data_IF_719751497036
#
_entry.id   IF_719751497036
#
_cell.length_a   1.000
_cell.length_b   1.000
_cell.length_c   1.000
_cell.angle_alpha   90.00
_cell.angle_beta   90.00
_cell.angle_gamma   90.00
#
_symmetry.space_group_name_H-M   'P 1'
#
loop_
_entity.id
_entity.type
_entity.pdbx_description
1 polymer ?
#
# COMPACT_ATOMS: atom_id res chain seq x y z
N UNK A 1 -5.24 -12.50 -20.34
CA UNK A 1 -5.38 -11.67 -18.93
C UNK A 1 -4.15 -11.38 -18.38
N UNK A 2 -3.46 -12.75 -18.05
CA UNK A 2 -2.46 -13.00 -17.27
C UNK A 2 -1.04 -11.80 -18.10
N UNK A 3 -1.21 -11.47 -19.16
CA UNK A 3 -0.28 -11.13 -20.12
C UNK A 3 -0.81 -9.11 -20.13
N UNK A 4 -1.45 -8.73 -19.78
CA UNK A 4 -1.93 -7.54 -19.70
C UNK A 4 -2.09 -7.16 -18.63
N UNK A 5 -1.66 -8.00 -17.08
CA UNK A 5 -1.90 -8.00 -15.80
C UNK A 5 -0.25 -7.70 -15.87
N UNK A 6 0.97 -8.30 -16.50
CA UNK A 6 1.95 -7.95 -16.06
C UNK A 6 2.79 -7.02 -16.72
N UNK A 7 2.06 -6.72 -18.31
CA UNK A 7 2.28 -5.27 -18.50
C UNK A 7 2.14 -4.34 -17.78
N UNK A 8 0.64 -4.27 -17.47
CA UNK A 8 0.26 -3.03 -16.57
C UNK A 8 1.17 -2.86 -15.12
N UNK A 9 1.54 -3.91 -14.87
CA UNK A 9 2.37 -3.92 -13.40
C UNK A 9 3.84 -3.67 -13.97
N UNK A 10 4.27 -3.61 -15.10
CA UNK A 10 5.52 -2.66 -15.08
C UNK A 10 5.35 -1.60 -15.69
N UNK A 11 4.26 -1.06 -16.37
CA UNK A 11 4.03 0.37 -16.90
C UNK A 11 3.84 1.33 -15.39
N UNK A 12 3.05 0.63 -14.37
CA UNK A 12 3.21 1.02 -12.73
C UNK A 12 4.53 1.27 -12.49
N UNK A 13 5.36 0.26 -12.20
CA UNK A 13 6.75 0.36 -11.68
C UNK A 13 7.69 1.32 -12.41
N UNK A 14 7.68 1.32 -13.84
CA UNK A 14 8.25 1.99 -14.83
C UNK A 14 7.68 3.26 -15.25
N UNK A 15 7.05 3.43 -15.61
CA UNK A 15 6.22 4.66 -15.89
C UNK A 15 5.70 5.49 -15.23
N UNK A 16 4.82 4.80 -14.09
CA UNK A 16 4.03 5.47 -13.00
C UNK A 16 4.84 5.76 -11.74
N UNK A 17 6.05 5.15 -11.66
CA UNK A 17 6.51 5.33 -10.52
C UNK A 17 5.92 5.04 -9.01
N UNK A 18 5.24 3.83 -9.17
CA UNK A 18 4.64 3.65 -8.32
C UNK A 18 5.70 2.54 -6.98
N UNK A 19 5.41 2.82 -5.76
CA UNK A 19 6.27 2.26 -4.39
C UNK A 19 5.94 0.89 -4.74
N UNK A 20 7.11 0.36 -4.20
CA UNK A 20 6.84 -1.63 -4.81
C UNK A 20 5.44 -2.17 -3.78
N UNK A 21 5.43 -1.73 -3.04
CA UNK A 21 4.41 -1.98 -2.12
C UNK A 21 2.71 -1.51 -2.74
N UNK A 22 2.81 -1.12 -3.55
CA UNK A 22 1.49 0.09 -4.23
C UNK A 22 1.47 -1.14 -5.20
N UNK A 23 2.47 -1.32 -6.38
CA UNK A 23 2.77 -3.06 -7.34
C UNK A 23 2.56 -4.33 -6.56
N UNK A 24 3.05 -4.39 -5.94
CA UNK A 24 2.81 -5.48 -5.10
C UNK A 24 1.44 -5.81 -4.12
N UNK A 25 0.82 -4.73 -3.98
CA UNK A 25 -0.67 -4.78 -3.55
C UNK A 25 -1.72 -5.32 -4.67
N UNK A 26 -1.63 -4.33 -5.53
CA UNK A 26 -2.32 -4.43 -7.29
C UNK A 26 -1.85 -5.58 -7.78
N UNK A 27 -0.64 -6.09 -7.86
CA UNK A 27 -0.68 -7.62 -8.29
C UNK A 27 -1.65 -8.91 -7.65
N UNK A 28 -1.73 -9.11 -6.09
CA UNK A 28 -2.83 -9.48 -5.16
C UNK A 28 -4.05 -8.94 -5.82
N UNK A 29 -4.58 -8.22 -5.93
CA UNK A 29 -5.60 -7.86 -6.23
C UNK A 29 -6.29 -8.03 -7.99
N UNK A 30 -5.41 -8.23 -8.56
CA UNK A 30 -5.52 -8.30 -9.76
C UNK A 30 -5.47 -9.98 -9.97
N UNK A 31 -4.55 -10.69 -9.71
CA UNK A 31 -4.48 -12.32 -8.85
C UNK A 31 -5.52 -12.94 -8.55
N UNK A 32 -7.14 -12.01 -7.95
CA UNK A 32 -8.28 -12.25 -7.34
C UNK A 32 -9.07 -12.18 -8.83
N UNK A 33 -8.66 -10.80 -9.52
CA UNK A 33 -9.37 -10.90 -10.34
C UNK A 33 -9.59 -11.74 -11.39
N UNK A 34 -8.50 -12.19 -11.57
CA UNK A 34 -7.54 -13.16 -12.76
C UNK A 34 -8.75 -14.34 -12.43
N UNK A 35 -8.53 -15.27 -11.08
CA UNK A 35 -9.68 -16.11 -10.53
C UNK A 35 -10.40 -16.13 -10.80
N UNK A 36 -11.22 -14.82 -10.45
CA UNK A 36 -12.73 -14.71 -10.60
C UNK A 36 -13.33 -14.70 -12.30
N UNK A 37 -12.52 -13.91 -12.70
CA UNK A 37 -12.33 -13.93 -14.76
C UNK A 37 -12.33 -15.30 -15.47
N UNK A 38 -11.18 -16.20 -14.58
CA UNK A 38 -11.23 -17.60 -15.12
C UNK A 38 -12.66 -18.45 -15.31
N UNK A 39 -13.12 -18.15 -13.79
CA UNK A 39 -14.16 -19.08 -13.32
C UNK A 39 -15.86 -18.89 -14.21
N UNK A 40 -15.47 -17.38 -14.52
CA UNK A 40 -16.62 -17.02 -15.32
C UNK A 40 -16.58 -17.66 -16.69
N UNK A 41 -15.71 -17.65 -16.99
CA UNK A 41 -15.23 -18.28 -18.57
C UNK A 41 -15.40 -16.95 -19.31
N UNK A 42 -15.27 -15.68 -19.16
CA UNK A 42 -15.24 -14.41 -20.41
C UNK A 42 -14.74 -14.88 -21.75
N UNK A 43 -14.74 -14.26 -22.64
CA UNK A 43 -14.23 -14.27 -23.79
C UNK A 43 -12.77 -13.66 -24.05
N UNK A 44 -13.08 -12.71 -23.68
CA UNK A 44 -11.92 -11.14 -23.35
C UNK A 44 -12.74 -10.04 -22.01
N UNK A 45 -11.53 -9.25 -22.24
CA UNK A 45 -11.33 -8.34 -21.00
C UNK A 45 -12.89 -7.38 -21.27
N UNK A 46 -12.90 -6.96 -23.03
CA UNK A 46 -14.18 -6.08 -23.04
C UNK A 46 -15.70 -6.83 -22.60
N UNK A 47 -15.76 -8.36 -22.45
CA UNK A 47 -16.90 -8.94 -22.40
C UNK A 47 -17.17 -8.37 -20.45
N UNK A 48 -16.22 -8.11 -19.71
CA UNK A 48 -16.70 -7.86 -18.62
C UNK A 48 -17.33 -6.36 -18.53
N UNK A 49 -18.65 -7.11 -17.67
CA UNK A 49 -19.42 -5.86 -17.57
C UNK A 49 -19.36 -5.17 -15.91
N UNK A 50 -19.99 -3.80 -15.88
CA UNK A 50 -20.27 -3.19 -14.54
C UNK A 50 -20.85 -4.60 -13.83
N UNK A 51 -21.83 -5.00 -13.74
CA UNK A 51 -22.44 -6.45 -13.00
C UNK A 51 -21.71 -7.22 -12.56
N UNK A 52 -20.80 -7.76 -13.47
CA UNK A 52 -19.48 -8.47 -13.16
C UNK A 52 -18.66 -7.75 -12.02
N UNK A 53 -18.72 -6.88 -12.32
CA UNK A 53 -17.24 -6.23 -11.41
C UNK A 53 -18.16 -6.16 -10.00
N UNK A 54 -19.25 -5.65 -9.84
CA UNK A 54 -20.07 -5.86 -8.45
C UNK A 54 -20.07 -6.93 -7.64
N UNK A 55 -20.34 -8.24 -8.42
CA UNK A 55 -20.56 -9.43 -8.32
C UNK A 55 -19.05 -9.96 -7.85
N UNK A 56 -18.12 -9.98 -8.26
CA UNK A 56 -16.74 -9.62 -7.54
C UNK A 56 -16.23 -8.82 -6.55
N UNK A 57 -16.82 -7.85 -6.30
CA UNK A 57 -16.64 -6.90 -5.09
C UNK A 57 -17.43 -7.48 -4.19
N UNK A 58 -18.61 -8.02 -4.57
CA UNK A 58 -19.41 -8.44 -3.60
C UNK A 58 -18.71 -10.20 -2.84
N UNK A 59 -18.63 -10.57 -4.41
CA UNK A 59 -17.77 -11.84 -3.95
C UNK A 59 -16.54 -11.69 -2.41
N UNK A 60 -15.70 -10.90 -3.05
CA UNK A 60 -14.60 -10.57 -2.18
C UNK A 60 -14.38 -10.13 -0.50
N UNK A 61 -16.11 -9.66 -0.48
CA UNK A 61 -16.42 -8.62 0.72
C UNK A 61 -17.49 -9.77 1.42
N UNK A 62 -17.69 -10.72 0.65
CA UNK A 62 -18.11 -11.94 1.59
C UNK A 62 -16.99 -13.23 2.17
N UNK A 63 -15.68 -12.86 1.63
CA UNK A 63 -14.86 -13.54 1.96
C UNK A 63 -13.96 -12.95 2.95
N UNK A 64 -14.39 -11.90 3.38
CA UNK A 64 -14.08 -11.34 4.45
C UNK A 64 -12.86 -9.82 3.94
N UNK A 65 -12.87 -9.38 2.88
CA UNK A 65 -12.28 -8.51 2.61
C UNK A 65 -12.11 -7.15 3.56
N UNK A 66 -11.51 -6.57 4.08
CA UNK A 66 -11.50 -5.33 5.12
C UNK A 66 -11.93 -4.34 3.91
N UNK A 67 -13.06 -2.95 4.38
CA UNK A 67 -13.51 -2.16 3.58
C UNK A 67 -12.30 -1.30 2.63
N UNK A 68 -11.29 -1.09 3.75
CA UNK A 68 -10.04 -0.68 3.14
C UNK A 68 -9.38 -1.63 2.02
N UNK A 69 -9.41 -2.47 1.99
CA UNK A 69 -8.80 -4.18 1.14
C UNK A 69 -10.02 -3.08 -0.14
N UNK A 70 -11.14 -3.65 0.16
CA UNK A 70 -12.16 -3.42 -1.23
C UNK A 70 -12.14 -1.80 -1.82
N UNK A 71 -11.92 -0.77 -0.93
CA UNK A 71 -11.50 0.41 -2.03
C UNK A 71 -9.96 0.49 -2.55
N UNK A 72 -9.14 -0.05 -2.19
CA UNK A 72 -7.95 -0.49 -2.86
C UNK A 72 -8.20 -1.20 -4.13
N UNK A 73 -9.29 -2.62 -3.79
CA UNK A 73 -9.12 -3.30 -5.08
C UNK A 73 -9.77 -2.72 -5.98
N UNK A 74 -11.09 -1.93 -5.61
CA UNK A 74 -11.72 -0.67 -6.73
C UNK A 74 -10.78 0.23 -7.64
N UNK A 75 -9.98 0.51 -6.82
CA UNK A 75 -8.95 1.60 -7.09
C UNK A 75 -7.87 0.67 -8.47
N UNK A 76 -7.26 -0.22 -7.77
CA UNK A 76 -6.69 -1.11 -8.41
C UNK A 76 -7.25 -1.56 -10.24
N UNK A 77 -8.45 -1.73 -10.24
CA UNK A 77 -9.01 -2.18 -10.96
C UNK A 77 -9.72 -0.99 -12.13
N UNK A 78 -10.13 -0.06 -11.61
CA UNK A 78 -10.13 1.44 -12.25
C UNK A 78 -8.75 1.56 -12.94
N UNK A 79 -7.87 1.49 -12.10
CA UNK A 79 -6.41 1.87 -13.02
C UNK A 79 -6.11 0.70 -14.30
N UNK A 80 -5.69 -0.26 -13.89
CA UNK A 80 -6.13 -1.43 -14.78
C UNK A 80 -6.84 -1.24 -16.02
N UNK A 81 -8.07 -1.23 -15.88
CA UNK A 81 -9.25 -0.95 -17.10
C UNK A 81 -8.98 0.78 -17.63
N UNK A 82 -8.28 1.71 -16.96
CA UNK A 82 -7.81 2.56 -17.24
C UNK A 82 -6.75 2.49 -18.69
N UNK A 83 -5.78 1.66 -18.08
CA UNK A 83 -4.53 1.27 -18.70
C UNK A 83 -4.78 0.62 -20.09
N UNK A 84 -6.33 -0.24 -19.87
CA UNK A 84 -6.28 -1.19 -21.13
C UNK A 84 -6.71 -0.25 -21.67
N UNK A 85 -8.07 0.88 -21.30
CA UNK A 85 -7.96 1.52 -23.01
C UNK A 85 -7.30 2.73 -23.46
N UNK A 86 -5.57 2.98 -22.33
CA UNK A 86 -5.13 3.78 -22.99
C UNK A 86 -4.93 2.96 -24.50
N UNK A 87 -4.44 0.96 -24.24
CA UNK A 87 -3.94 0.56 -25.09
C UNK A 87 -4.28 0.33 -26.01
N UNK A 88 -5.71 0.67 -26.22
CA UNK A 88 -6.67 0.25 -27.16
C UNK A 88 -7.11 -1.20 -27.09
N UNK A 89 -7.55 -1.93 -25.90
CA UNK A 89 -7.31 -3.28 -25.66
C UNK A 89 -8.93 -3.38 -25.15
N UNK A 90 -9.45 -2.50 -24.53
CA UNK A 90 -11.01 -2.37 -23.80
C UNK A 90 -11.29 -0.84 -24.90
N UNK A 91 -12.23 -0.47 -24.86
CA UNK A 91 -13.06 0.55 -25.23
C UNK A 91 -13.85 1.53 -24.23
N UNK A 92 -14.33 0.73 -22.84
CA UNK A 92 -15.38 1.22 -22.00
C UNK A 92 -14.67 0.71 -21.06
N UNK A 93 -14.48 1.34 -19.59
CA UNK A 93 -14.21 0.96 -18.45
C UNK A 93 -15.09 0.55 -17.67
N UNK A 94 -15.30 -0.71 -17.39
CA UNK A 94 -16.38 -1.22 -16.48
C UNK A 94 -16.83 -0.68 -15.12
N UNK A 95 -15.70 0.28 -14.46
CA UNK A 95 -15.84 0.37 -13.13
C UNK A 95 -16.24 1.46 -12.78
N UNK A 96 -16.50 2.38 -14.17
CA UNK A 96 -16.55 4.04 -14.24
C UNK A 96 -18.36 4.02 -13.16
N UNK A 97 -18.31 4.55 -12.35
CA UNK A 97 -19.45 4.86 -11.60
C UNK A 97 -19.60 3.67 -10.19
N UNK A 98 -18.72 3.00 -10.18
CA UNK A 98 -18.21 1.68 -8.90
C UNK A 98 -17.66 3.01 -7.61
N UNK A 99 -18.59 2.75 -6.73
CA UNK A 99 -17.99 3.37 -5.53
C UNK A 99 -17.31 2.85 -4.51
N UNK A 100 -16.05 2.97 -4.04
CA UNK A 100 -15.84 2.56 -2.90
C UNK A 100 -16.69 2.47 -1.62
N UNK A 101 -16.35 1.29 -1.10
CA UNK A 101 -17.55 1.72 0.63
C UNK A 101 -16.47 3.12 1.42
N UNK A 102 -17.31 3.79 2.21
CA UNK A 102 -16.96 4.51 2.85
C UNK A 102 -16.45 3.56 4.06
N UNK A 103 -14.59 4.10 4.42
CA UNK A 103 -14.27 2.87 5.67
C UNK A 103 -14.91 4.29 6.74
N UNK A 104 -15.23 3.61 7.90
CA UNK A 104 -14.95 4.71 8.88
C UNK A 104 -13.43 5.07 8.90
N UNK A 105 -13.20 6.17 9.15
CA UNK A 105 -12.15 6.95 9.80
C UNK A 105 -11.78 6.39 11.22
N UNK A 106 -11.65 5.31 11.05
CA UNK A 106 -10.83 4.97 12.69
C UNK A 106 -10.27 6.10 13.18
N UNK A 107 -10.13 6.93 14.48
CA UNK A 107 -9.17 7.71 14.76
C UNK A 107 -8.72 7.04 14.98
N UNK A 108 -6.83 7.59 15.23
CA UNK A 108 -5.53 6.87 15.76
C UNK A 108 -6.00 6.63 17.15
N UNK A 109 -5.74 5.51 17.75
CA UNK A 109 -5.69 5.04 19.06
C UNK A 109 -3.98 5.90 19.95
N UNK A 110 -4.02 7.28 20.29
CA UNK A 110 -3.07 7.73 21.22
C UNK A 110 -2.58 6.70 22.06
N UNK A 111 -1.12 6.26 21.99
CA UNK A 111 -0.64 5.71 23.73
C UNK A 111 -0.68 6.97 24.38
N UNK A 112 -1.10 6.78 25.60
CA UNK A 112 -0.18 7.92 26.49
C UNK A 112 1.11 7.91 26.24
N UNK A 113 1.52 8.94 26.38
CA UNK A 113 3.22 9.54 26.93
C UNK A 113 3.76 9.02 28.03
N UNK A 114 2.76 9.36 29.27
CA UNK A 114 3.55 8.21 30.47
C UNK A 114 3.55 6.87 30.58
N UNK A 115 2.63 5.75 29.05
CA UNK A 115 2.93 4.98 28.96
C UNK A 115 4.24 4.21 28.44
N UNK A 116 3.74 5.55 27.47
CA UNK A 116 5.44 5.34 26.24
C UNK A 116 7.00 5.01 26.91
N UNK A 117 6.93 6.43 27.89
CA UNK A 117 8.36 6.81 28.41
C UNK A 117 8.04 5.66 29.43
N UNK A 118 7.42 4.54 30.21
CA UNK A 118 7.80 3.76 30.74
C UNK A 118 7.62 2.28 30.56
N UNK A 119 7.33 2.73 29.01
CA UNK A 119 7.88 1.05 28.02
C UNK A 119 9.21 1.32 27.71
N UNK A 120 9.88 2.71 27.93
CA UNK A 120 11.64 3.05 27.16
C UNK A 120 12.10 2.97 28.62
N UNK A 121 11.81 2.95 30.02
CA UNK A 121 12.25 3.23 31.15
C UNK A 121 13.08 1.91 31.24
N UNK A 122 13.81 1.18 30.78
CA UNK A 122 14.68 0.00 30.94
C UNK A 122 16.48 0.06 30.84
N UNK A 123 16.58 -0.71 31.71
CA UNK A 123 17.95 -0.76 31.38
C UNK A 123 18.67 -1.83 30.37
N UNK A 124 19.89 -1.68 29.44
CA UNK A 124 19.68 -2.39 28.31
C UNK A 124 20.81 -3.45 29.15
N UNK A 125 20.99 -4.79 28.46
CA UNK A 125 21.98 -5.41 29.00
C UNK A 125 22.63 -6.00 28.22
N UNK A 126 22.43 -6.32 27.02
CA UNK A 126 22.99 -6.73 25.53
C UNK A 126 22.63 -5.79 24.57
N UNK A 127 23.27 -6.36 23.39
CA UNK A 127 23.36 -5.28 22.44
C UNK A 127 22.13 -5.01 21.53
N UNK A 128 21.77 -6.04 21.65
CA UNK A 128 20.13 -5.74 20.80
C UNK A 128 19.17 -5.35 21.64
N UNK A 129 19.25 -5.34 22.89
CA UNK A 129 18.49 -4.28 24.15
C UNK A 129 19.01 -2.70 23.46
N UNK A 130 20.45 -2.70 23.55
CA UNK A 130 20.56 -1.14 23.06
C UNK A 130 20.38 -0.34 21.70
N UNK A 131 20.09 -1.80 20.63
CA UNK A 131 19.52 -1.30 19.38
C UNK A 131 18.23 -1.33 19.48
N UNK A 132 17.59 -1.94 20.42
CA UNK A 132 15.74 -1.93 20.30
C UNK A 132 15.39 -0.40 20.98
N UNK A 133 16.07 -0.04 22.09
CA UNK A 133 15.86 1.27 22.55
C UNK A 133 16.23 2.18 21.85
N UNK A 134 17.29 2.32 21.64
CA UNK A 134 17.48 3.39 20.56
C UNK A 134 16.55 3.94 19.24
N UNK A 135 16.19 2.28 18.44
CA UNK A 135 15.10 2.59 17.59
C UNK A 135 13.82 2.90 17.96
N UNK A 136 13.48 2.44 19.38
CA UNK A 136 11.76 2.99 19.60
C UNK A 136 12.15 4.51 20.00
N UNK A 137 13.23 5.00 20.85
CA UNK A 137 13.59 6.41 21.32
C UNK A 137 13.74 7.16 19.65
N UNK A 138 14.38 6.46 18.80
CA UNK A 138 14.19 7.65 17.59
C UNK A 138 12.79 7.54 17.29
N UNK A 139 12.07 6.55 17.11
CA UNK A 139 10.99 6.57 16.30
C UNK A 139 10.12 7.32 16.89
N UNK A 140 10.01 7.40 18.52
CA UNK A 140 8.94 8.33 18.89
C UNK A 140 9.11 9.74 19.65
N UNK A 141 10.90 10.24 19.11
CA UNK A 141 11.04 11.47 19.20
C UNK A 141 11.23 12.23 17.97
N UNK A 142 11.39 11.40 16.86
CA UNK A 142 11.52 12.33 15.33
C UNK A 142 10.26 11.67 14.97
N UNK A 143 9.38 10.88 15.32
CA UNK A 143 8.38 10.60 14.34
C UNK A 143 8.79 9.75 13.26
N UNK A 144 9.67 9.08 13.10
CA UNK A 144 10.32 8.05 11.78
C UNK A 144 8.95 7.38 11.56
N UNK A 145 8.65 7.16 9.90
CA UNK A 145 7.91 5.75 9.43
C UNK A 145 9.03 4.31 9.87
N UNK A 146 8.51 3.35 9.86
CA UNK A 146 8.98 2.25 10.37
C UNK A 146 10.35 2.17 9.12
N UNK A 147 10.06 2.29 7.59
CA UNK A 147 10.67 1.94 6.61
C UNK A 147 12.05 3.25 6.55
N UNK A 148 11.95 4.09 7.00
CA UNK A 148 12.87 5.38 7.23
C UNK A 148 13.55 4.69 8.16
N UNK A 149 13.02 4.28 9.47
CA UNK A 149 13.97 3.70 10.14
C UNK A 149 14.91 2.59 9.94
N UNK A 150 14.50 1.75 8.90
CA UNK A 150 14.57 0.50 8.41
C UNK A 150 15.94 0.68 7.45
N UNK A 151 16.03 1.85 6.73
CA UNK A 151 16.62 2.54 5.88
C UNK A 151 17.69 3.36 5.99
N UNK A 152 17.46 3.58 7.55
CA UNK A 152 18.32 4.61 8.00
C UNK A 152 20.24 4.54 8.20
N UNK A 153 20.86 5.19 7.81
CA UNK A 153 21.96 5.40 7.94
C UNK A 153 23.33 5.62 8.90
N UNK A 154 24.18 5.30 9.71
CA UNK A 154 24.40 6.34 10.62
C UNK A 154 25.52 7.45 9.95
N UNK A 155 25.59 7.68 8.54
CA UNK A 155 25.71 9.06 7.58
C UNK A 155 24.63 9.54 7.92
N UNK A 156 22.97 9.50 7.68
CA UNK A 156 21.86 10.05 7.79
C UNK A 156 22.04 11.27 9.29
N UNK A 157 22.57 10.96 10.06
CA UNK A 157 22.63 11.26 11.50
C UNK A 157 23.81 12.33 11.64
N UNK A 158 22.72 13.71 12.52
CA UNK A 158 24.03 14.81 12.81
C UNK A 158 23.88 14.63 14.65
N UNK A 159 24.70 13.85 15.46
CA UNK A 159 24.56 14.11 16.39
C UNK A 159 24.76 15.86 17.00
N UNK A 160 26.02 16.50 16.58
CA UNK A 160 26.10 17.58 16.80
C UNK A 160 24.79 18.95 16.41
N UNK A 161 23.95 18.30 15.87
CA UNK A 161 23.04 19.39 15.14
C UNK A 161 21.30 18.35 16.08
N UNK A 162 21.61 17.42 16.31
CA UNK A 162 20.93 16.37 17.09
C UNK A 162 19.53 16.56 16.17
N UNK A 163 20.27 15.62 14.47
CA UNK A 163 18.86 15.59 13.28
C UNK A 163 19.62 14.36 12.70
N UNK A 164 18.10 13.93 11.81
CA UNK A 164 18.56 12.79 11.35
C UNK A 164 17.69 13.05 9.62
N UNK A 165 18.17 12.62 8.42
CA UNK A 165 18.07 12.83 7.43
C UNK A 165 17.16 11.73 6.64
N UNK A 166 16.18 11.83 6.27
CA UNK A 166 15.20 10.88 5.52
C UNK A 166 14.78 10.73 4.68
N UNK A 167 14.46 10.05 3.83
CA UNK A 167 14.27 10.00 2.29
C UNK A 167 12.29 9.07 2.32
N UNK A 168 11.38 10.06 2.53
CA UNK A 168 9.96 9.87 2.30
C UNK A 168 9.54 9.48 1.15
N UNK A 169 8.19 9.47 1.34
CA UNK A 169 7.41 8.78 -0.02
C UNK A 169 7.71 9.91 -0.74
N UNK A 170 7.73 8.85 -2.41
CA UNK A 170 8.20 9.95 -3.62
C UNK A 170 9.62 10.80 -3.39
N UNK A 171 10.41 10.01 -2.97
CA UNK A 171 11.86 10.60 -2.87
C UNK A 171 12.29 11.86 -2.41
N UNK A 172 11.50 12.27 -1.76
CA UNK A 172 11.25 13.41 -0.74
C UNK A 172 12.00 13.44 0.33
N UNK A 173 13.44 13.86 0.46
CA UNK A 173 14.52 14.25 1.12
C UNK A 173 13.61 15.17 2.65
N UNK A 174 13.77 15.11 4.42
CA UNK A 174 13.62 15.60 4.59
C UNK A 174 14.15 15.60 6.10
N UNK A 175 14.66 16.59 6.86
CA UNK A 175 15.37 16.67 8.24
C UNK A 175 14.46 16.88 9.59
N UNK A 176 15.17 16.09 10.23
CA UNK A 176 13.76 15.45 11.62
C UNK A 176 14.67 16.03 12.73
#
# INVERSE_FOLDING_TARGET
MQKEINKFLDYLSTVRNFSVNTVRNYKKDLEKFSAFYEAKKFSDLAAVSQSDIRDFVGIERRRGLSPRSIARLISCLKSFYRYLNLERIVMKNPILGISAPKSANLLPKAIDADLINQLLDFLPKEWIDYRDKAMAELIYSSGLRLSELCSLNISDLSLKDQSCRVVGKGNKMRDL
#
